data_IF_870647188309
#
_entry.id   IF_870647188309
#
_cell.length_a   1.000
_cell.length_b   1.000
_cell.length_c   1.000
_cell.angle_alpha   90.00
_cell.angle_beta   90.00
_cell.angle_gamma   90.00
#
_symmetry.space_group_name_H-M   'P 1'
#
loop_
_entity.id
_entity.type
_entity.pdbx_description
1 polymer ?
#
# COMPACT_ATOMS: atom_id res chain seq x y z
N UNK A 1 3.22 21.66 15.73
CA UNK A 1 2.88 20.33 16.12
C UNK A 1 4.27 19.15 16.71
N UNK A 2 4.19 18.22 16.96
CA UNK A 2 5.14 17.00 16.85
C UNK A 2 4.65 16.39 15.99
N UNK A 3 5.80 15.96 15.20
CA UNK A 3 6.03 14.98 13.67
C UNK A 3 4.52 13.89 13.65
N UNK A 4 4.70 13.22 15.02
CA UNK A 4 3.68 12.27 15.88
C UNK A 4 1.96 12.42 15.26
N UNK A 5 1.83 13.81 15.84
CA UNK A 5 0.54 14.18 16.04
C UNK A 5 -0.27 14.80 14.57
N UNK A 6 0.84 15.55 13.54
CA UNK A 6 0.88 15.50 12.41
C UNK A 6 0.54 14.30 11.35
N UNK A 7 1.06 13.33 11.44
CA UNK A 7 1.15 12.31 11.51
C UNK A 7 -0.15 11.44 11.61
N UNK A 8 -0.97 11.23 12.79
CA UNK A 8 -2.43 11.11 13.49
C UNK A 8 -2.97 11.61 12.80
N UNK A 9 -2.95 12.93 12.53
CA UNK A 9 -4.40 13.99 11.77
C UNK A 9 -4.12 13.64 10.51
N UNK A 10 -3.12 13.51 9.77
CA UNK A 10 -3.25 13.50 8.13
C UNK A 10 -3.77 11.90 7.75
N UNK A 11 -3.93 11.14 8.69
CA UNK A 11 -4.21 9.46 9.09
C UNK A 11 -5.67 9.52 9.22
N UNK A 12 -6.07 10.62 10.00
CA UNK A 12 -7.64 10.53 10.69
C UNK A 12 -8.19 11.35 9.67
N UNK A 13 -7.62 12.21 8.75
CA UNK A 13 -8.21 13.42 7.34
C UNK A 13 -8.26 12.35 6.25
N UNK A 14 -7.33 11.56 6.04
CA UNK A 14 -7.76 10.51 4.75
C UNK A 14 -8.51 9.56 5.33
N UNK A 15 -8.56 9.55 6.33
CA UNK A 15 -9.63 7.78 6.93
C UNK A 15 -11.03 7.99 6.83
N UNK A 16 -10.90 9.48 6.89
CA UNK A 16 -12.42 9.92 6.69
C UNK A 16 -13.06 10.15 5.41
N UNK A 17 -12.31 10.94 4.57
CA UNK A 17 -12.02 10.97 3.38
C UNK A 17 -12.45 9.72 2.64
N UNK A 18 -11.34 8.62 2.43
CA UNK A 18 -12.08 7.28 1.93
C UNK A 18 -13.09 6.99 2.44
N UNK A 19 -13.38 6.72 3.59
CA UNK A 19 -14.89 6.36 4.28
C UNK A 19 -16.01 6.85 3.04
N UNK A 20 -15.93 7.97 3.06
CA UNK A 20 -16.94 8.42 2.37
C UNK A 20 -17.11 8.17 0.24
N UNK A 21 -16.07 7.86 -0.18
CA UNK A 21 -15.79 7.31 -1.35
C UNK A 21 -16.42 5.30 -1.52
N UNK A 22 -16.35 5.01 -0.83
CA UNK A 22 -16.66 3.72 -0.60
C UNK A 22 -17.22 3.09 -1.65
N UNK A 23 -15.63 3.21 -3.07
CA UNK A 23 -16.38 2.75 -4.10
C UNK A 23 -14.47 2.29 -5.11
N UNK A 24 -14.45 1.02 -5.28
CA UNK A 24 -13.12 0.54 -5.93
C UNK A 24 -12.64 1.53 -7.32
N UNK A 25 -13.99 2.09 -7.78
CA UNK A 25 -13.16 2.64 -8.99
C UNK A 25 -13.15 3.98 -8.60
N UNK A 26 -13.29 4.62 -7.51
CA UNK A 26 -12.59 5.58 -6.79
C UNK A 26 -11.51 5.85 -6.54
N UNK A 27 -11.86 4.87 -5.70
CA UNK A 27 -10.42 4.80 -4.52
C UNK A 27 -9.48 4.26 -4.63
N UNK A 28 -9.11 3.41 -5.63
CA UNK A 28 -8.12 2.41 -6.53
C UNK A 28 -7.10 4.16 -6.90
N UNK A 29 -7.90 4.40 -7.88
CA UNK A 29 -7.12 5.49 -9.01
C UNK A 29 -6.65 6.18 -8.07
N UNK A 30 -7.38 7.21 -7.44
CA UNK A 30 -7.00 7.96 -6.04
C UNK A 30 -5.90 7.94 -5.54
N UNK A 31 -5.41 6.02 -4.68
CA UNK A 31 -4.66 5.28 -4.41
C UNK A 31 -3.07 5.42 -4.72
N UNK A 32 -3.06 5.13 -5.88
CA UNK A 32 -2.06 4.57 -7.16
C UNK A 32 -1.56 6.09 -7.29
N UNK A 33 -2.69 7.21 -7.83
CA UNK A 33 -2.15 8.61 -8.05
C UNK A 33 -1.47 9.45 -7.52
N UNK A 34 -1.47 9.25 -5.65
CA UNK A 34 -1.03 9.77 -4.62
C UNK A 34 0.57 9.34 -4.42
N UNK A 35 0.30 7.86 -4.73
CA UNK A 35 1.67 6.85 -4.75
C UNK A 35 2.78 7.66 -6.26
N UNK A 36 2.12 7.42 -7.09
CA UNK A 36 2.64 8.36 -8.56
C UNK A 36 3.22 9.73 -8.05
N UNK A 37 2.22 10.43 -7.35
CA UNK A 37 2.96 11.98 -7.15
C UNK A 37 3.53 12.34 -6.11
N UNK A 38 3.87 11.37 -4.86
CA UNK A 38 4.69 10.90 -3.75
C UNK A 38 5.95 10.53 -4.62
N UNK A 39 5.88 9.28 -5.61
CA UNK A 39 7.20 9.43 -6.16
C UNK A 39 8.23 10.48 -6.29
N UNK A 40 7.27 11.35 -7.66
CA UNK A 40 7.44 12.48 -8.85
C UNK A 40 7.92 13.49 -7.87
N UNK A 41 7.11 13.88 -6.64
CA UNK A 41 7.91 14.64 -5.95
C UNK A 41 8.63 14.35 -5.34
N UNK A 42 9.09 13.11 -4.55
CA UNK A 42 10.59 12.54 -3.88
C UNK A 42 11.56 12.72 -4.80
N UNK A 43 11.39 12.78 -6.61
CA UNK A 43 12.48 12.80 -7.26
C UNK A 43 12.96 14.47 -7.62
N UNK A 44 12.00 15.27 -7.44
CA UNK A 44 12.16 16.53 -7.89
C UNK A 44 12.61 17.66 -6.38
N UNK A 45 12.20 16.84 -5.34
CA UNK A 45 12.71 17.36 -3.89
C UNK A 45 14.56 16.58 -4.10
N UNK A 46 15.25 15.53 -4.74
CA UNK A 46 16.14 14.97 -4.48
C UNK A 46 15.87 13.93 -3.65
N UNK A 47 14.92 13.91 -2.90
CA UNK A 47 14.48 12.98 -1.54
C UNK A 47 14.41 11.34 -2.12
N UNK A 48 15.75 11.03 -2.37
CA UNK A 48 15.54 9.38 -2.54
C UNK A 48 14.83 8.01 -2.02
N UNK A 49 14.96 8.40 -0.92
CA UNK A 49 14.55 7.48 0.42
C UNK A 49 12.95 7.54 -0.02
N UNK A 50 12.06 8.97 -0.26
CA UNK A 50 10.58 9.28 -0.55
C UNK A 50 10.58 8.59 -1.91
N UNK A 51 11.13 8.75 -2.97
CA UNK A 51 10.79 8.38 -4.21
C UNK A 51 10.97 7.20 -4.00
N UNK A 52 11.83 6.15 -3.77
CA UNK A 52 11.83 4.54 -3.58
C UNK A 52 10.62 3.82 -2.41
N UNK A 53 10.51 4.60 -1.64
CA UNK A 53 9.46 4.07 -0.92
C UNK A 53 8.39 4.36 -1.32
N UNK A 54 7.48 5.29 -1.95
CA UNK A 54 6.62 5.59 -2.96
C UNK A 54 6.66 4.64 -4.17
N UNK A 55 7.51 4.35 -4.87
CA UNK A 55 7.58 4.00 -6.06
C UNK A 55 8.02 2.10 -5.61
N UNK A 56 8.31 1.93 -4.72
CA UNK A 56 7.95 0.37 -4.67
C UNK A 56 6.57 0.07 -4.71
N UNK A 57 5.89 0.69 -3.43
CA UNK A 57 4.66 0.69 -3.20
C UNK A 57 3.96 1.01 -4.29
N UNK A 58 4.08 1.88 -5.10
CA UNK A 58 3.22 2.04 -6.37
C UNK A 58 3.32 1.00 -7.25
N UNK A 59 4.63 0.12 -7.60
CA UNK A 59 4.77 -0.87 -8.28
C UNK A 59 4.01 -1.87 -8.48
N UNK A 60 4.40 -2.29 -6.69
CA UNK A 60 3.68 -3.36 -6.47
C UNK A 60 2.00 -3.36 -6.30
N UNK A 61 1.11 -2.07 -6.23
CA UNK A 61 0.10 -2.65 -5.98
C UNK A 61 -0.49 -2.01 -7.53
N UNK A 62 0.45 -0.90 -8.59
CA UNK A 62 -0.02 -1.24 -9.75
C UNK A 62 -0.20 -2.52 -10.67
N UNK A 63 0.96 -3.12 -10.19
CA UNK A 63 1.11 -4.67 -10.86
C UNK A 63 -0.23 -5.43 -11.04
N UNK A 64 -0.73 -5.75 -9.80
CA UNK A 64 -2.09 -6.57 -9.59
C UNK A 64 -2.97 -5.65 -9.65
N UNK A 65 -3.36 -5.04 -9.90
CA UNK A 65 -4.36 -4.15 -10.34
C UNK A 65 -4.65 -4.06 -12.11
N UNK A 66 -3.31 -4.33 -12.58
CA UNK A 66 -3.44 -4.16 -14.18
C UNK A 66 -3.72 -6.01 -14.59
N UNK A 67 -3.18 -6.63 -13.88
CA UNK A 67 -3.13 -8.24 -13.74
C UNK A 67 -4.35 -8.57 -13.82
N UNK A 68 -5.66 -7.75 -13.01
CA UNK A 68 -7.29 -8.31 -12.75
C UNK A 68 -7.35 -7.43 -14.07
N UNK A 69 -7.54 -6.24 -14.28
CA UNK A 69 -8.11 -5.18 -15.18
C UNK A 69 -8.20 -5.67 -16.06
N UNK A 70 -7.06 -6.00 -16.89
CA UNK A 70 -6.48 -6.86 -18.44
C UNK A 70 -7.00 -7.87 -18.73
N UNK A 71 -7.60 -8.36 -17.60
CA UNK A 71 -8.09 -9.74 -17.48
C UNK A 71 -7.37 -11.19 -17.88
N UNK A 72 -6.42 -10.66 -17.59
CA UNK A 72 -5.20 -11.33 -17.90
C UNK A 72 -5.48 -12.91 -16.72
N UNK A 73 -5.97 -13.01 -15.40
CA UNK A 73 -6.33 -14.01 -14.39
C UNK A 73 -7.78 -14.39 -14.67
N UNK A 74 -8.81 -13.74 -15.23
CA UNK A 74 -10.23 -14.06 -15.57
C UNK A 74 -10.29 -15.29 -16.87
N UNK A 75 -9.15 -14.82 -17.75
CA UNK A 75 -8.70 -15.59 -19.10
C UNK A 75 -8.60 -17.45 -18.05
N UNK A 76 -7.87 -17.39 -16.94
CA UNK A 76 -7.80 -18.78 -16.59
C UNK A 76 -8.67 -19.38 -15.74
N UNK A 77 -9.01 -18.19 -14.94
CA UNK A 77 -10.05 -18.89 -13.89
C UNK A 77 -11.69 -19.24 -14.12
N UNK A 78 -12.28 -18.82 -15.45
CA UNK A 78 -13.50 -19.17 -16.02
C UNK A 78 -13.54 -20.93 -16.16
N UNK A 79 -12.56 -21.64 -16.36
CA UNK A 79 -12.89 -23.22 -16.44
C UNK A 79 -12.58 -23.77 -14.96
N UNK A 80 -12.04 -23.01 -13.85
CA UNK A 80 -11.71 -23.50 -12.31
C UNK A 80 -12.69 -23.62 -11.58
N UNK A 81 -12.54 -24.39 -10.77
CA UNK A 81 -13.03 -24.90 -9.96
C UNK A 81 -13.06 -23.45 -8.48
N UNK A 82 -14.71 -23.10 -8.01
CA UNK A 82 -14.47 -22.12 -7.07
C UNK A 82 -13.50 -22.02 -6.10
N UNK A 83 -12.93 -23.20 -5.34
CA UNK A 83 -11.96 -22.65 -4.71
C UNK A 83 -10.93 -22.82 -5.34
N UNK A 84 -10.61 -22.88 -6.33
CA UNK A 84 -9.04 -22.56 -6.83
C UNK A 84 -9.37 -21.01 -7.58
N UNK A 85 -10.53 -20.67 -8.07
CA UNK A 85 -10.91 -19.02 -8.24
C UNK A 85 -10.22 -18.64 -6.85
N UNK A 86 -10.85 -18.63 -5.73
CA UNK A 86 -10.45 -17.81 -4.69
C UNK A 86 -9.19 -18.05 -4.10
N UNK A 87 -8.65 -19.22 -4.26
CA UNK A 87 -6.92 -19.44 -4.31
C UNK A 87 -6.09 -18.35 -5.02
N UNK A 88 -6.39 -18.19 -6.50
CA UNK A 88 -5.90 -17.24 -7.38
C UNK A 88 -6.20 -16.11 -7.30
N UNK A 89 -7.05 -15.66 -6.74
CA UNK A 89 -7.44 -13.89 -6.72
C UNK A 89 -6.91 -13.42 -5.71
N UNK A 90 -7.11 -14.01 -4.25
CA UNK A 90 -6.69 -13.76 -2.86
C UNK A 90 -5.17 -14.30 -2.44
N UNK A 91 -4.64 -15.16 -3.30
CA UNK A 91 -3.15 -15.39 -3.22
C UNK A 91 -2.29 -14.77 -4.25
N UNK A 92 -2.68 -14.08 -5.10
CA UNK A 92 -2.17 -13.20 -6.06
C UNK A 92 -1.88 -11.96 -5.48
N UNK A 93 -2.84 -11.14 -4.82
CA UNK A 93 -3.09 -10.40 -3.71
C UNK A 93 -1.97 -10.55 -2.61
N UNK A 94 -2.49 -11.61 -1.64
CA UNK A 94 -1.13 -12.02 -0.86
C UNK A 94 0.09 -12.14 -1.54
N UNK A 95 0.46 -12.47 -2.61
CA UNK A 95 1.64 -12.45 -3.32
C UNK A 95 2.43 -11.62 -3.13
N UNK A 96 1.72 -10.17 -3.55
CA UNK A 96 2.29 -9.12 -4.31
C UNK A 96 2.32 -8.29 -2.59
N UNK A 97 1.19 -8.51 -2.10
CA UNK A 97 1.54 -7.71 -0.69
C UNK A 97 2.72 -8.39 0.06
N UNK A 98 2.98 -9.45 0.33
CA UNK A 98 4.16 -10.29 0.76
C UNK A 98 5.55 -9.69 0.54
N UNK A 99 5.67 -9.93 -0.91
CA UNK A 99 6.48 -8.98 -2.02
C UNK A 99 7.01 -7.42 -1.65
N UNK A 100 5.69 -6.48 -1.16
CA UNK A 100 5.65 -5.15 -0.55
C UNK A 100 6.53 -5.50 0.50
N UNK A 101 6.16 -6.16 1.49
CA UNK A 101 6.74 -6.42 2.90
C UNK A 101 8.26 -6.40 2.92
N UNK A 102 8.21 -7.56 2.27
CA UNK A 102 9.41 -7.74 1.59
C UNK A 102 10.36 -6.66 1.17
N UNK A 103 10.47 -6.01 0.08
CA UNK A 103 11.06 -5.04 -0.24
C UNK A 103 10.75 -3.87 0.62
N UNK A 104 9.93 -3.30 1.73
CA UNK A 104 9.92 -2.37 2.81
C UNK A 104 10.60 -2.97 3.78
N UNK A 105 11.28 -4.08 4.32
CA UNK A 105 11.91 -4.60 5.31
C UNK A 105 13.70 -4.16 4.94
N UNK A 106 13.80 -4.21 3.41
CA UNK A 106 15.04 -4.65 2.99
C UNK A 106 15.13 -3.56 2.17
N UNK A 107 14.35 -2.40 2.16
CA UNK A 107 14.01 -1.05 1.64
C UNK A 107 15.66 -0.50 1.58
N UNK A 108 16.28 0.00 2.07
CA UNK A 108 17.54 0.32 2.08
C UNK A 108 18.85 -0.22 1.42
N UNK A 109 18.48 -1.55 1.47
CA UNK A 109 19.49 -2.52 0.82
C UNK A 109 19.11 -2.76 -0.76
N UNK A 110 17.72 -2.99 -0.65
CA UNK A 110 17.78 -3.06 -2.36
C UNK A 110 17.65 -1.55 -2.95
N UNK A 111 17.49 -0.24 -2.19
CA UNK A 111 17.70 1.21 -2.65
C UNK A 111 19.33 2.10 -3.09
N UNK A 112 20.19 1.22 -2.10
CA UNK A 112 21.47 1.04 -2.29
C UNK A 112 22.13 0.43 -3.53
N UNK A 113 21.30 -0.73 -3.92
CA UNK A 113 21.67 -1.82 -4.76
C UNK A 113 21.12 -0.62 -5.79
N UNK A 114 20.24 -0.38 -5.82
CA UNK A 114 19.47 0.07 -7.33
C UNK A 114 20.29 1.42 -8.05
N UNK A 115 20.59 2.45 -6.39
CA UNK A 115 20.81 4.10 -6.94
C UNK A 115 22.11 4.36 -6.65
N UNK A 116 22.94 3.20 -5.79
CA UNK A 116 24.11 3.55 -5.77
C UNK A 116 24.42 4.91 -4.95
N UNK A 117 23.44 5.54 -4.41
CA UNK A 117 23.42 6.75 -3.50
C UNK A 117 23.76 6.84 -2.25
N UNK A 118 24.72 7.49 -1.56
CA UNK A 118 25.18 7.71 -0.18
C UNK A 118 23.83 8.32 1.15
N UNK A 119 23.61 8.63 -0.06
CA UNK A 119 21.87 9.62 0.77
C UNK A 119 20.64 8.68 1.20
N UNK A 120 20.79 7.23 0.92
CA UNK A 120 19.97 6.18 1.82
C UNK A 120 19.96 5.94 2.91
N UNK A 121 19.25 6.19 3.61
CA UNK A 121 19.08 6.03 5.19
C UNK A 121 17.67 5.43 5.47
N UNK A 122 17.54 4.81 6.79
CA UNK A 122 16.15 4.55 7.09
C UNK A 122 15.82 5.61 7.38
N UNK A 123 14.43 5.57 7.62
CA UNK A 123 13.53 6.75 7.62
C UNK A 123 12.17 6.25 8.64
N UNK A 124 11.64 7.20 9.90
CA UNK A 124 10.50 6.43 10.23
C UNK A 124 9.37 5.92 9.33
N UNK A 125 9.81 6.26 8.04
CA UNK A 125 8.41 5.64 7.25
C UNK A 125 8.08 4.13 6.88
N UNK A 126 9.75 3.88 6.49
CA UNK A 126 9.94 2.22 6.72
C UNK A 126 9.25 1.56 7.81
N UNK A 127 9.39 1.85 9.02
CA UNK A 127 8.09 1.68 10.16
C UNK A 127 7.07 1.54 10.03
N UNK A 128 6.29 2.87 9.43
CA UNK A 128 4.76 2.77 9.37
C UNK A 128 4.30 1.82 7.75
N UNK A 129 5.28 2.10 6.38
CA UNK A 129 4.56 1.30 5.42
C UNK A 129 4.65 -0.25 5.72
N UNK A 130 5.42 -1.31 6.69
CA UNK A 130 5.88 -1.98 6.27
C UNK A 130 4.76 -2.85 7.36
N UNK A 131 4.31 -1.97 8.52
CA UNK A 131 3.08 -2.80 9.43
C UNK A 131 1.36 -2.48 8.32
N UNK A 132 1.72 -1.75 7.73
CA UNK A 132 0.54 -1.11 6.69
C UNK A 132 0.16 -2.52 5.89
N UNK A 133 1.16 -2.88 5.28
CA UNK A 133 1.13 -4.36 4.48
C UNK A 133 0.94 -5.39 4.87
N UNK A 134 1.82 -5.46 6.02
CA UNK A 134 1.11 -6.78 7.12
C UNK A 134 0.20 -6.74 7.62
N UNK A 135 -0.61 -5.63 7.83
CA UNK A 135 -2.47 -5.85 8.08
C UNK A 135 -2.70 -6.09 6.79
N UNK A 136 -2.46 -5.71 5.68
CA UNK A 136 -3.15 -6.16 4.15
C UNK A 136 -3.10 -7.73 3.87
N UNK A 137 -1.75 -8.06 4.23
CA UNK A 137 -1.58 -9.65 3.73
C UNK A 137 -1.81 -10.26 4.99
N UNK A 138 -2.06 -10.01 6.31
CA UNK A 138 -3.29 -10.35 7.03
C UNK A 138 -4.55 -10.88 6.60
N UNK A 139 -5.25 -9.23 5.87
CA UNK A 139 -6.48 -9.38 5.62
C UNK A 139 -6.84 -10.43 4.16
N UNK A 140 -6.14 -9.80 3.32
CA UNK A 140 -6.22 -11.36 2.23
C UNK A 140 -6.01 -13.08 2.26
N UNK A 141 -4.98 -13.20 4.08
CA UNK A 141 -4.62 -14.64 3.87
C UNK A 141 -6.38 -15.08 4.52
N UNK A 142 -6.72 -13.90 5.42
CA UNK A 142 -7.46 -14.35 6.07
C UNK A 142 -9.06 -14.07 5.15
N UNK A 143 -9.09 -13.27 4.06
CA UNK A 143 -10.35 -13.49 3.14
C UNK A 143 -9.77 -14.93 2.21
N UNK A 144 -8.98 -15.35 1.90
CA UNK A 144 -8.76 -16.40 1.02
C UNK A 144 -9.09 -17.63 1.99
N UNK A 145 -8.73 -17.89 3.37
CA UNK A 145 -9.23 -18.77 4.57
C UNK A 145 -11.12 -18.74 4.58
N UNK A 146 -11.64 -18.13 4.56
CA UNK A 146 -13.02 -17.69 5.07
C UNK A 146 -13.68 -17.76 3.62
N UNK A 147 -12.79 -17.64 2.40
CA UNK A 147 -13.62 -18.14 1.00
C UNK A 147 -13.70 -19.80 0.80
N UNK A 148 -12.62 -20.02 1.54
CA UNK A 148 -11.96 -21.45 1.13
C UNK A 148 -12.92 -22.46 2.36
N UNK A 149 -13.32 -21.74 3.21
CA UNK A 149 -14.39 -22.54 4.18
C UNK A 149 -15.75 -22.56 3.52
N UNK A 150 -15.97 -21.19 3.13
CA UNK A 150 -17.31 -20.92 2.83
C UNK A 150 -17.50 -22.03 1.64
N UNK A 151 -16.95 -22.31 0.86
CA UNK A 151 -17.22 -22.75 -0.46
C UNK A 151 -16.57 -24.51 -0.05
N UNK A 152 -15.61 -24.74 0.51
CA UNK A 152 -15.73 -26.26 0.55
C UNK A 152 -16.23 -26.75 1.73
N UNK A 153 -16.61 -26.97 3.08
CA UNK A 153 -17.80 -26.61 4.02
C UNK A 153 -19.09 -26.05 3.88
N UNK A 154 -18.83 -25.20 2.87
CA UNK A 154 -20.59 -24.92 2.81
C UNK A 154 -21.08 -23.84 4.18
N UNK A 155 -19.75 -23.34 4.86
CA UNK A 155 -19.92 -22.61 6.07
C UNK A 155 -20.15 -21.29 5.75
N UNK A 156 -21.61 -21.03 6.02
CA UNK A 156 -21.71 -19.22 5.50
C UNK A 156 -21.89 -18.20 7.03
N UNK A 157 -21.33 -18.69 8.07
CA UNK A 157 -21.57 -17.85 9.50
C UNK A 157 -20.32 -17.42 9.49
N UNK A 158 -19.17 -17.54 8.59
CA UNK A 158 -17.88 -17.22 8.94
C UNK A 158 -17.09 -16.68 7.70
N UNK A 159 -17.67 -14.97 7.60
CA UNK A 159 -17.08 -14.52 6.27
C UNK A 159 -17.27 -12.94 6.51
N UNK A 160 -16.98 -13.09 8.21
CA UNK A 160 -16.57 -11.45 8.72
C UNK A 160 -16.00 -10.87 7.76
N UNK A 161 -14.60 -11.02 7.63
CA UNK A 161 -13.93 -10.33 6.67
C UNK A 161 -13.82 -10.54 5.43
N UNK A 162 -14.16 -11.79 4.87
CA UNK A 162 -14.33 -11.67 3.44
C UNK A 162 -15.49 -10.75 3.36
N UNK A 163 -16.72 -10.98 3.86
CA UNK A 163 -18.18 -9.87 3.69
C UNK A 163 -17.61 -8.14 3.62
N UNK A 164 -16.51 -8.07 4.62
CA UNK A 164 -16.14 -6.65 4.45
C UNK A 164 -14.88 -6.05 4.30
N UNK A 165 -14.50 -7.10 3.54
CA UNK A 165 -12.80 -7.19 2.83
C UNK A 165 -12.62 -5.54 2.11
N UNK A 166 -13.31 -5.35 1.16
CA UNK A 166 -13.28 -4.10 0.89
C UNK A 166 -12.50 -2.86 1.20
N UNK A 167 -13.84 -2.75 2.59
CA UNK A 167 -13.98 -1.36 3.34
C UNK A 167 -12.49 -1.75 4.01
N UNK A 168 -11.96 -3.30 4.70
CA UNK A 168 -10.99 -3.09 5.76
C UNK A 168 -9.52 -2.71 4.52
N UNK A 169 -9.47 -3.16 3.46
CA UNK A 169 -8.44 -2.76 2.18
C UNK A 169 -8.59 -1.00 2.13
N UNK A 170 -9.88 -0.46 1.92
CA UNK A 170 -9.78 1.05 1.87
C UNK A 170 -9.09 1.73 3.23
N UNK A 171 -9.37 1.12 4.44
CA UNK A 171 -8.98 1.60 5.77
C UNK A 171 -7.49 2.19 5.94
N UNK A 172 -6.91 0.42 4.91
CA UNK A 172 -5.08 0.38 4.92
C UNK A 172 -4.63 1.54 4.17
N UNK A 173 -5.59 1.49 2.68
CA UNK A 173 -5.15 2.62 1.85
C UNK A 173 -5.65 4.25 2.27
N UNK A 174 -5.88 4.15 3.29
CA UNK A 174 -5.98 5.15 3.25
C UNK A 174 -4.99 5.87 4.79
N UNK A 175 -4.88 4.71 5.25
CA UNK A 175 -3.75 4.96 6.01
C UNK A 175 -2.44 5.19 5.77
N UNK A 176 -1.86 4.45 4.50
CA UNK A 176 -0.96 4.81 3.38
C UNK A 176 -0.74 6.28 2.61
N UNK A 177 -2.44 6.52 2.15
CA UNK A 177 -2.02 7.52 1.83
C UNK A 177 -1.89 9.08 3.30
N UNK A 178 -2.37 8.53 4.40
CA UNK A 178 -2.01 9.88 5.72
C UNK A 178 -0.38 9.48 5.33
N UNK A 179 -0.11 8.57 5.67
CA UNK A 179 1.42 8.19 5.63
C UNK A 179 1.70 8.77 4.66
N UNK A 180 1.61 8.84 2.97
CA UNK A 180 2.66 9.44 2.18
C UNK A 180 2.66 11.09 2.25
N UNK A 181 1.22 11.56 2.36
CA UNK A 181 1.29 13.27 2.76
C UNK A 181 2.11 13.48 3.80
N UNK A 182 2.14 12.82 5.17
CA UNK A 182 3.07 13.32 5.89
C UNK A 182 4.18 13.33 5.55
N UNK A 183 4.71 12.16 4.90
CA UNK A 183 6.23 11.88 4.13
C UNK A 183 6.37 13.01 3.44
N UNK A 184 5.54 13.73 2.65
CA UNK A 184 5.87 15.26 1.59
C UNK A 184 6.11 16.00 2.73
N UNK A 185 5.28 16.43 3.46
CA UNK A 185 5.04 17.77 4.58
C UNK A 185 6.18 17.64 4.96
N UNK A 186 6.59 16.97 5.89
CA UNK A 186 8.01 17.03 6.74
C UNK A 186 8.94 16.64 5.79
N UNK A 187 9.20 15.95 4.94
CA UNK A 187 10.67 16.16 3.48
C UNK A 187 10.46 17.77 3.31
N UNK A 188 9.59 18.44 3.07
CA UNK A 188 9.60 19.59 2.47
C UNK A 188 9.99 21.08 3.89
N UNK A 189 9.84 20.36 5.08
CA UNK A 189 10.28 21.06 6.47
C UNK A 189 11.62 21.00 6.51
N UNK A 190 12.19 20.19 6.26
CA UNK A 190 13.61 19.85 6.27
C UNK A 190 14.32 20.68 5.26
N UNK A 191 14.07 20.69 4.58
CA UNK A 191 14.66 21.51 3.09
C UNK A 191 14.97 23.13 3.32
N UNK A 192 13.50 23.60 3.48
CA UNK A 192 13.29 25.10 4.22
C UNK A 192 14.32 25.48 5.27
N UNK A 193 14.16 24.92 6.13
CA UNK A 193 15.17 24.43 7.45
C UNK A 193 16.70 24.47 7.09
N UNK A 194 17.32 23.47 6.04
CA UNK A 194 18.70 23.70 6.14
C UNK A 194 19.24 25.27 5.17
N UNK A 195 17.96 25.72 4.13
CA UNK A 195 18.35 27.11 3.57
C UNK A 195 18.36 28.09 4.56
N UNK A 196 17.80 28.29 5.54
CA UNK A 196 17.87 28.96 6.59
C UNK A 196 19.21 29.23 7.42
N UNK A 197 19.79 28.35 7.59
CA UNK A 197 21.06 28.71 8.25
C UNK A 197 22.08 28.43 7.36
N UNK A 198 22.11 28.86 6.10
CA UNK A 198 23.10 28.63 5.37
C UNK A 198 22.94 30.17 4.66
N UNK A 199 22.04 31.38 4.82
CA UNK A 199 22.05 32.76 4.20
C UNK A 199 22.57 33.18 5.92
#
# INVERSE_FOLDING_TARGET
MKPSNLILFSIASMAFFYIQLWDVSLTTPLHLSLLGACTVYGIYIKNINMSHIAGFIFTLTALPTIIFETGLINHIIVNMSKVLQGLIIYGTQLFFSLATISILIFRVQVSRHLSKSKNIELTNFDGVFHWIYIYISILYLSSMVEYFIKVHFNMNSWTFIYDNFEGLVYIAWALNCGALLTMMITSQKSDTRTEKTTA
#
